data_IF_376346745065
#
_entry.id   IF_376346745065
#
_cell.length_a   1.000
_cell.length_b   1.000
_cell.length_c   1.000
_cell.angle_alpha   90.00
_cell.angle_beta   90.00
_cell.angle_gamma   90.00
#
_symmetry.space_group_name_H-M   'P 1'
#
loop_
_entity.id
_entity.type
_entity.pdbx_description
1 polymer ?
#
# COMPACT_ATOMS: atom_id res chain seq x y z
N UNK A 1 68.64 2.64 -0.74
CA UNK A 1 67.13 2.44 -0.01
C UNK A 1 66.59 2.56 0.58
N UNK A 2 65.86 3.62 0.65
CA UNK A 2 64.74 5.20 1.33
C UNK A 2 63.87 3.64 2.41
N UNK A 3 63.48 3.97 3.31
CA UNK A 3 62.22 3.28 3.80
C UNK A 3 60.60 3.60 3.65
N UNK A 4 60.10 3.12 3.14
CA UNK A 4 58.66 2.94 2.87
C UNK A 4 57.92 3.58 4.21
N UNK A 5 57.37 4.90 4.40
CA UNK A 5 56.15 5.09 5.64
C UNK A 5 54.68 4.41 4.90
N UNK A 6 54.16 4.15 5.62
CA UNK A 6 52.64 3.60 5.18
C UNK A 6 52.27 4.89 5.51
N UNK A 7 51.35 6.27 4.56
CA UNK A 7 50.21 6.32 4.55
C UNK A 7 49.19 5.77 4.62
N UNK A 8 48.47 5.47 6.22
CA UNK A 8 46.86 4.78 6.81
C UNK A 8 46.27 5.87 6.12
N UNK A 9 45.78 6.15 4.83
CA UNK A 9 44.15 7.20 4.70
C UNK A 9 43.61 6.73 5.68
N UNK A 10 42.88 7.80 6.37
CA UNK A 10 42.09 8.30 7.34
C UNK A 10 41.24 7.73 6.33
N UNK A 11 39.64 7.30 7.13
CA UNK A 11 38.36 7.14 6.23
C UNK A 11 37.69 8.49 5.94
N UNK A 12 37.65 9.08 4.68
CA UNK A 12 36.95 10.30 4.62
C UNK A 12 35.59 10.42 4.88
N UNK A 13 35.84 11.65 5.96
CA UNK A 13 34.19 11.54 6.15
C UNK A 13 33.49 11.97 5.18
N UNK A 14 32.28 11.32 5.24
CA UNK A 14 31.40 11.08 3.94
C UNK A 14 30.75 12.29 4.53
N UNK A 15 30.62 13.10 3.14
CA UNK A 15 29.19 14.28 3.72
C UNK A 15 27.91 14.20 3.77
N UNK A 16 27.08 13.47 4.48
CA UNK A 16 25.79 13.19 4.05
C UNK A 16 25.24 14.60 3.84
N UNK A 17 24.83 15.62 3.19
CA UNK A 17 23.78 16.49 2.94
C UNK A 17 22.45 17.08 3.71
N UNK A 18 23.01 16.87 5.08
CA UNK A 18 21.77 17.87 5.76
C UNK A 18 21.64 19.31 5.21
N UNK A 19 20.00 19.14 4.85
CA UNK A 19 19.64 20.37 4.26
C UNK A 19 19.97 21.65 5.36
N UNK A 20 20.49 22.44 5.30
CA UNK A 20 21.32 23.85 5.86
C UNK A 20 20.14 24.59 6.17
N UNK A 21 19.79 24.70 7.41
CA UNK A 21 19.19 25.62 8.15
C UNK A 21 20.68 26.33 9.41
N UNK A 22 21.37 27.30 9.12
CA UNK A 22 22.56 27.91 10.29
C UNK A 22 20.59 28.73 11.30
N UNK A 23 21.22 28.22 12.44
CA UNK A 23 20.74 28.69 13.94
C UNK A 23 20.57 27.93 14.85
N UNK A 24 21.56 28.18 15.83
CA UNK A 24 22.00 27.92 17.25
C UNK A 24 22.69 26.33 17.54
N UNK A 25 23.99 26.82 18.02
CA UNK A 25 24.88 25.41 17.73
C UNK A 25 24.61 24.57 19.37
N UNK A 26 24.08 25.30 20.20
CA UNK A 26 23.32 24.50 21.59
C UNK A 26 22.35 23.99 21.42
N UNK A 27 21.65 24.24 21.35
CA UNK A 27 20.41 23.60 20.69
C UNK A 27 20.37 22.55 19.69
N UNK A 28 21.02 22.63 18.54
CA UNK A 28 21.67 21.87 17.32
C UNK A 28 22.25 20.31 17.67
N UNK A 29 22.83 20.84 19.04
CA UNK A 29 23.79 19.50 19.70
C UNK A 29 22.73 18.63 20.45
N UNK A 30 22.03 19.40 20.93
CA UNK A 30 21.03 18.41 21.57
C UNK A 30 20.19 17.43 20.85
N UNK A 31 19.56 18.12 19.80
CA UNK A 31 18.75 17.61 18.70
C UNK A 31 19.35 16.40 18.01
N UNK A 32 20.99 16.77 17.94
CA UNK A 32 21.48 15.63 17.11
C UNK A 32 21.59 14.50 18.15
N UNK A 33 22.22 14.69 19.69
CA UNK A 33 22.02 13.53 20.49
C UNK A 33 20.66 13.15 20.83
N UNK A 34 19.66 13.53 20.49
CA UNK A 34 18.21 13.19 20.30
C UNK A 34 18.11 12.17 19.16
N UNK A 35 18.61 12.23 17.78
CA UNK A 35 18.73 11.14 16.61
C UNK A 35 19.11 10.52 16.46
N UNK A 36 20.56 10.68 17.30
CA UNK A 36 21.68 9.62 17.03
C UNK A 36 20.73 8.54 18.13
N UNK A 37 20.26 9.03 19.31
CA UNK A 37 19.81 8.26 20.15
C UNK A 37 18.45 7.21 19.85
N UNK A 38 17.39 7.66 18.95
CA UNK A 38 16.51 7.66 18.70
C UNK A 38 16.10 6.60 17.56
N UNK A 39 17.47 6.61 16.39
CA UNK A 39 18.19 6.07 15.76
C UNK A 39 18.72 4.76 15.90
N UNK A 40 19.64 4.63 17.26
CA UNK A 40 20.32 3.18 17.62
C UNK A 40 19.21 2.51 18.88
N UNK A 41 17.94 3.38 19.29
CA UNK A 41 17.14 2.26 19.99
C UNK A 41 16.05 1.92 18.84
N UNK A 42 16.18 2.69 17.52
CA UNK A 42 15.15 1.92 16.49
C UNK A 42 15.72 1.01 15.96
N UNK A 43 17.35 0.54 16.29
CA UNK A 43 18.32 0.06 15.03
C UNK A 43 17.90 -1.63 15.66
N UNK A 44 17.52 -1.91 16.07
CA UNK A 44 16.74 -3.68 16.90
C UNK A 44 15.53 -3.85 15.87
N UNK A 45 14.74 -3.15 15.80
CA UNK A 45 13.83 -3.09 15.13
C UNK A 45 13.60 -2.98 13.27
N UNK A 46 14.78 -2.10 13.17
CA UNK A 46 14.69 -2.17 11.47
C UNK A 46 15.76 -3.38 11.39
N UNK A 47 16.91 -3.93 12.25
CA UNK A 47 17.25 -5.10 12.10
C UNK A 47 16.45 -6.56 12.03
N UNK A 48 14.85 -6.73 12.75
CA UNK A 48 14.25 -7.33 12.72
C UNK A 48 13.52 -8.11 11.38
N UNK A 49 13.61 -6.53 10.68
CA UNK A 49 12.84 -6.50 9.71
C UNK A 49 13.41 -7.07 8.33
N UNK A 50 14.74 -6.42 8.82
CA UNK A 50 15.43 -6.64 7.24
C UNK A 50 15.62 -7.77 6.46
N UNK A 51 15.42 -7.23 4.84
CA UNK A 51 15.21 -8.76 4.13
C UNK A 51 13.38 -9.13 4.29
N UNK A 52 12.58 -8.72 5.08
CA UNK A 52 11.32 -9.43 5.05
C UNK A 52 10.50 -8.53 4.65
N UNK A 53 9.22 -9.12 4.17
CA UNK A 53 8.19 -8.37 3.17
C UNK A 53 6.70 -7.82 4.41
N UNK A 54 6.32 -6.69 3.85
CA UNK A 54 5.43 -5.89 4.44
C UNK A 54 4.21 -5.74 3.00
N UNK A 55 3.48 -6.20 3.04
CA UNK A 55 2.21 -5.98 2.20
C UNK A 55 1.75 -4.58 3.16
N UNK A 56 0.93 -3.32 2.57
CA UNK A 56 0.58 -1.98 2.82
C UNK A 56 -0.68 -1.42 2.58
N UNK A 57 -1.47 -1.92 2.79
CA UNK A 57 -3.02 -1.17 2.42
C UNK A 57 -3.17 0.35 2.65
N UNK A 58 -3.07 1.29 1.89
CA UNK A 58 -3.06 2.47 1.81
C UNK A 58 -4.60 2.70 1.50
N UNK A 59 -4.86 3.62 2.53
CA UNK A 59 -6.20 3.93 1.81
C UNK A 59 -7.10 5.29 2.92
N UNK A 60 -7.95 5.58 2.91
CA UNK A 60 -8.85 6.24 3.50
C UNK A 60 -8.25 7.38 3.91
N UNK A 61 -8.56 8.55 4.81
CA UNK A 61 -8.00 10.19 4.80
C UNK A 61 -6.94 10.43 4.85
N UNK A 62 -5.91 9.14 4.82
CA UNK A 62 -4.25 9.20 4.42
C UNK A 62 -4.08 9.44 2.73
N UNK A 63 -5.07 8.99 2.34
CA UNK A 63 -4.89 9.20 0.64
C UNK A 63 -5.21 10.74 -0.02
N UNK A 64 -6.08 11.54 1.19
CA UNK A 64 -6.27 12.54 0.90
C UNK A 64 -5.56 14.15 1.36
N UNK A 65 -5.37 13.67 2.59
CA UNK A 65 -4.57 14.77 3.14
C UNK A 65 -3.35 14.71 2.60
N UNK A 66 -2.77 16.32 2.56
CA UNK A 66 -1.68 15.95 1.69
C UNK A 66 -0.43 15.65 2.73
N UNK A 67 -0.61 15.93 3.94
CA UNK A 67 0.57 16.00 4.94
C UNK A 67 0.89 14.22 5.00
N UNK A 68 -0.14 13.86 5.40
CA UNK A 68 -0.40 12.36 5.91
C UNK A 68 0.07 11.41 4.85
N UNK A 69 -0.39 11.90 3.07
CA UNK A 69 0.29 11.41 1.96
C UNK A 69 1.85 11.27 2.14
N UNK A 70 2.33 12.63 2.05
CA UNK A 70 3.98 13.00 2.23
C UNK A 70 4.43 11.69 3.63
N UNK A 71 3.81 11.64 4.65
CA UNK A 71 4.41 11.18 5.44
C UNK A 71 4.36 9.40 5.12
N UNK A 72 3.24 8.93 4.35
CA UNK A 72 3.19 7.72 4.03
C UNK A 72 4.52 7.09 3.00
N UNK A 73 4.38 8.18 1.92
CA UNK A 73 5.75 8.00 1.11
C UNK A 73 6.92 8.25 1.53
N UNK A 74 7.37 9.52 2.41
CA UNK A 74 8.45 8.78 3.27
C UNK A 74 8.87 8.10 4.01
N UNK A 75 7.86 7.06 4.73
CA UNK A 75 8.15 5.72 5.04
C UNK A 75 7.95 4.84 4.24
N UNK A 76 7.72 4.42 2.62
CA UNK A 76 7.96 3.44 2.22
C UNK A 76 9.15 3.52 1.42
N UNK A 77 9.76 4.51 1.22
CA UNK A 77 11.07 5.14 1.18
C UNK A 77 12.18 4.99 1.74
N UNK A 78 11.89 5.43 2.74
CA UNK A 78 12.82 4.82 4.34
C UNK A 78 12.73 2.79 4.77
N UNK A 79 11.22 2.34 4.78
CA UNK A 79 11.31 0.82 4.78
C UNK A 79 12.28 0.58 3.20
N UNK A 80 12.39 0.14 2.04
CA UNK A 80 12.66 0.31 1.30
C UNK A 80 14.38 0.08 1.51
N UNK A 81 14.72 1.76 1.58
CA UNK A 81 16.19 1.72 2.03
C UNK A 81 17.06 1.56 3.41
N UNK A 82 16.28 0.80 4.62
CA UNK A 82 16.60 0.19 5.55
C UNK A 82 16.88 -1.56 5.11
N UNK A 83 16.25 -1.94 3.83
CA UNK A 83 16.08 -3.48 3.37
C UNK A 83 14.81 -3.96 3.79
N UNK A 84 13.82 -3.54 4.16
CA UNK A 84 12.24 -4.07 4.34
C UNK A 84 11.58 -3.72 2.71
N UNK A 85 10.66 -4.81 2.55
CA UNK A 85 10.70 -5.36 1.19
C UNK A 85 9.18 -4.97 1.20
N UNK A 86 8.56 -3.11 1.00
CA UNK A 86 7.39 -3.01 1.13
C UNK A 86 6.43 -3.29 -0.33
N UNK A 87 5.38 -3.40 -0.25
CA UNK A 87 4.46 -3.97 -1.29
C UNK A 87 2.85 -3.02 -1.00
N UNK A 88 2.73 -1.94 -1.69
CA UNK A 88 1.80 -1.14 -1.42
C UNK A 88 0.71 -1.61 -2.33
N UNK A 89 -0.45 -1.53 -1.52
CA UNK A 89 -1.84 -1.93 -2.20
C UNK A 89 -2.65 -0.51 -1.85
N UNK A 90 -3.39 -0.12 -3.19
CA UNK A 90 -4.41 0.91 -2.79
C UNK A 90 -5.63 1.24 -2.87
N UNK A 91 -6.21 1.69 -2.19
CA UNK A 91 -7.52 2.45 -2.24
C UNK A 91 -8.16 3.24 -3.37
N UNK A 92 -9.16 3.93 -3.37
CA UNK A 92 -9.34 4.83 -4.53
C UNK A 92 -11.19 4.96 -4.33
N UNK A 93 -11.84 4.78 -3.36
CA UNK A 93 -13.47 4.56 -3.50
C UNK A 93 -13.82 5.75 -3.63
N UNK A 94 -13.08 7.12 -3.38
CA UNK A 94 -14.03 8.40 -3.41
C UNK A 94 -13.79 9.44 -4.71
N UNK A 95 -12.19 8.78 -5.19
CA UNK A 95 -11.84 9.25 -7.03
C UNK A 95 -13.18 8.12 -7.70
N UNK A 96 -13.16 7.38 -7.46
CA UNK A 96 -13.92 6.71 -7.89
C UNK A 96 -15.53 7.18 -8.06
N UNK A 97 -16.05 7.31 -7.10
CA UNK A 97 -17.40 8.41 -6.98
C UNK A 97 -17.18 9.52 -7.61
N UNK A 98 -15.97 10.33 -7.47
CA UNK A 98 -16.34 11.86 -8.34
C UNK A 98 -15.98 11.33 -9.64
N UNK A 99 -15.32 10.12 -10.07
CA UNK A 99 -15.13 9.88 -11.75
C UNK A 99 -16.52 9.98 -12.32
N UNK A 100 -17.22 8.85 -11.66
CA UNK A 100 -18.56 8.65 -12.15
C UNK A 100 -19.46 9.87 -12.23
N UNK A 101 -19.70 10.55 -11.05
CA UNK A 101 -19.84 11.58 -11.19
C UNK A 101 -20.05 12.93 -12.13
N UNK A 102 -18.75 12.76 -12.46
CA UNK A 102 -18.21 13.92 -13.98
C UNK A 102 -19.21 13.27 -14.82
N UNK A 103 -19.02 11.85 -15.21
CA UNK A 103 -20.06 11.41 -16.01
C UNK A 103 -21.19 10.92 -16.15
N UNK A 104 -21.83 11.51 -15.25
CA UNK A 104 -23.03 11.51 -14.78
C UNK A 104 -23.85 10.35 -14.46
N UNK A 105 -23.04 9.68 -14.35
CA UNK A 105 -23.44 7.94 -13.18
C UNK A 105 -23.28 8.32 -11.85
N UNK A 106 -24.55 7.40 -11.23
CA UNK A 106 -24.51 7.44 -10.15
C UNK A 106 -23.85 6.26 -9.23
N UNK A 107 -23.46 6.22 -7.97
CA UNK A 107 -22.65 5.00 -7.47
C UNK A 107 -23.99 4.48 -6.28
N UNK A 108 -23.97 3.04 -6.66
CA UNK A 108 -24.43 2.13 -5.46
C UNK A 108 -23.74 1.53 -5.01
N UNK A 109 -24.16 0.86 -3.86
CA UNK A 109 -23.52 -0.02 -2.82
C UNK A 109 -24.04 -1.11 -2.55
N UNK A 110 -23.79 -2.14 -2.54
CA UNK A 110 -24.23 -3.10 -1.27
C UNK A 110 -23.10 -4.20 -0.87
N UNK A 111 -24.12 -4.13 0.54
CA UNK A 111 -22.56 -4.90 1.65
C UNK A 111 -21.12 -4.35 1.59
N UNK A 112 -21.12 -3.06 1.40
CA UNK A 112 -19.60 -2.19 1.10
C UNK A 112 -18.77 -2.11 -0.49
N UNK A 113 -20.25 -3.12 -0.84
CA UNK A 113 -19.12 -3.57 -2.41
C UNK A 113 -19.60 -2.80 -3.41
N UNK A 114 -18.91 -1.85 -4.48
CA UNK A 114 -19.49 -0.98 -5.39
C UNK A 114 -20.17 -1.68 -6.82
N UNK A 115 -21.62 -1.61 -6.83
CA UNK A 115 -22.35 -2.01 -7.61
C UNK A 115 -21.57 -1.78 -9.16
N UNK A 116 -20.94 -2.94 -10.16
CA UNK A 116 -19.80 -2.44 -10.97
C UNK A 116 -20.79 -2.84 -12.22
N UNK A 117 -21.38 -1.64 -13.07
CA UNK A 117 -21.61 -2.27 -14.06
C UNK A 117 -20.28 -1.93 -15.41
N UNK A 118 -20.61 -2.98 -16.49
CA UNK A 118 -19.64 -2.58 -17.65
C UNK A 118 -18.72 -1.34 -17.90
N UNK A 119 -19.59 -0.28 -17.61
CA UNK A 119 -18.53 0.99 -18.06
C UNK A 119 -18.17 1.60 -16.69
N UNK A 120 -18.91 1.27 -15.74
CA UNK A 120 -18.54 1.29 -14.27
C UNK A 120 -16.93 0.90 -14.09
N UNK A 121 -16.87 -0.65 -14.63
CA UNK A 121 -15.61 -1.12 -14.30
C UNK A 121 -14.64 -0.41 -15.22
N UNK A 122 -14.49 0.06 -16.12
CA UNK A 122 -14.06 0.79 -17.12
C UNK A 122 -13.25 1.69 -16.77
N UNK A 123 -14.10 2.76 -16.00
CA UNK A 123 -13.94 3.83 -15.21
C UNK A 123 -13.44 3.96 -13.58
N UNK A 124 -13.43 2.78 -13.30
CA UNK A 124 -12.85 2.20 -12.28
C UNK A 124 -11.32 1.90 -12.22
N UNK A 125 -11.05 1.45 -13.05
CA UNK A 125 -9.58 0.86 -13.77
C UNK A 125 -9.13 2.05 -14.45
N UNK A 126 -9.74 2.82 -15.43
CA UNK A 126 -8.87 3.85 -15.51
C UNK A 126 -8.42 4.73 -14.51
N UNK A 127 -9.28 5.49 -13.18
CA UNK A 127 -9.16 6.05 -11.93
C UNK A 127 -8.19 4.86 -11.04
N UNK A 128 -8.17 3.79 -10.65
CA UNK A 128 -7.49 3.34 -10.08
C UNK A 128 -5.68 2.84 -10.87
N UNK A 129 -5.91 2.33 -11.69
CA UNK A 129 -4.64 1.85 -12.20
C UNK A 129 -3.69 3.07 -13.09
N UNK A 130 -4.65 4.00 -13.32
CA UNK A 130 -4.65 5.29 -14.33
C UNK A 130 -3.93 6.42 -13.48
N UNK A 131 -4.91 6.99 -12.48
CA UNK A 131 -4.84 8.64 -12.60
C UNK A 131 -3.85 8.26 -11.00
N UNK A 132 -4.61 7.22 -10.18
CA UNK A 132 -4.09 6.72 -8.79
C UNK A 132 -3.09 6.43 -8.29
N UNK A 133 -2.81 5.27 -9.21
CA UNK A 133 -1.44 3.94 -8.46
C UNK A 133 -0.43 4.84 -9.80
N UNK A 134 -0.41 6.24 -10.74
CA UNK A 134 0.43 6.68 -10.83
C UNK A 134 1.03 7.48 -10.24
N UNK A 135 -0.14 8.15 -9.79
CA UNK A 135 0.31 9.19 -8.63
C UNK A 135 1.11 9.02 -7.66
N UNK A 136 0.80 7.99 -6.85
CA UNK A 136 1.46 7.43 -5.71
C UNK A 136 2.88 7.07 -6.40
N UNK A 137 2.70 6.15 -7.28
CA UNK A 137 4.63 5.95 -8.01
C UNK A 137 5.22 7.40 -8.14
N UNK A 138 4.69 8.46 -9.00
CA UNK A 138 5.19 9.47 -9.26
C UNK A 138 6.00 10.03 -7.83
N UNK A 139 4.57 10.22 -6.71
CA UNK A 139 5.12 10.41 -5.00
C UNK A 139 6.55 9.84 -4.83
N UNK A 140 6.52 8.24 -4.82
CA UNK A 140 7.89 7.30 -4.50
C UNK A 140 8.42 8.14 -4.97
N UNK A 141 9.12 8.11 -6.01
CA UNK A 141 10.13 8.44 -7.11
C UNK A 141 10.38 10.00 -7.00
N UNK A 142 9.60 10.97 -6.44
CA UNK A 142 9.80 12.12 -5.93
C UNK A 142 10.56 12.45 -4.78
N UNK A 143 10.38 11.14 -4.12
CA UNK A 143 11.12 11.12 -2.69
C UNK A 143 12.67 10.36 -2.78
N UNK A 144 13.13 10.12 -3.55
CA UNK A 144 14.12 9.31 -3.43
C UNK A 144 14.33 7.45 -4.11
N UNK A 145 12.73 7.08 -3.50
CA UNK A 145 12.45 5.69 -4.26
C UNK A 145 12.41 5.13 -5.35
N UNK A 146 12.19 4.05 -6.03
CA UNK A 146 12.25 3.81 -6.87
C UNK A 146 10.58 2.43 -7.04
N UNK A 147 9.62 3.29 -7.33
CA UNK A 147 8.54 2.11 -7.36
C UNK A 147 7.78 2.24 -9.03
N UNK A 148 6.94 0.99 -9.15
CA UNK A 148 6.73 0.49 -9.88
C UNK A 148 5.08 0.63 -10.16
N UNK A 149 4.44 0.98 -10.92
CA UNK A 149 2.98 0.63 -10.96
C UNK A 149 2.11 -0.55 -11.20
N UNK A 150 1.37 -1.05 -11.04
CA UNK A 150 1.26 -2.50 -11.44
C UNK A 150 -0.50 -2.43 -10.87
N UNK A 151 -1.07 -2.97 -11.81
CA UNK A 151 -2.23 -3.95 -11.37
C UNK A 151 -2.37 -5.28 -10.95
N UNK A 152 -3.86 -6.24 -10.82
CA UNK A 152 -3.66 -7.39 -10.94
C UNK A 152 -4.29 -7.79 -12.06
N UNK A 153 -3.84 -7.35 -13.63
CA UNK A 153 -3.68 -7.95 -14.68
C UNK A 153 -2.36 -7.94 -15.31
N UNK A 154 -1.21 -7.27 -14.82
CA UNK A 154 0.22 -7.02 -14.92
C UNK A 154 0.61 -8.33 -14.74
N UNK A 155 1.06 -9.40 -15.41
CA UNK A 155 1.60 -10.71 -15.33
C UNK A 155 0.78 -11.71 -14.20
N UNK A 156 -0.69 -11.64 -14.57
CA UNK A 156 -1.94 -12.57 -14.05
C UNK A 156 -1.56 -12.16 -12.86
N UNK A 157 -1.18 -11.49 -12.06
CA UNK A 157 -0.77 -11.16 -10.37
C UNK A 157 -2.13 -11.34 -9.70
N UNK A 158 -3.38 -11.34 -10.32
CA UNK A 158 -4.69 -11.67 -9.61
C UNK A 158 -5.75 -11.80 -10.49
N UNK A 159 -5.68 -12.94 -10.31
CA UNK A 159 -6.80 -14.19 -11.17
C UNK A 159 -8.02 -13.92 -10.31
N UNK A 160 -9.03 -13.62 -10.67
CA UNK A 160 -10.06 -13.45 -9.88
C UNK A 160 -11.44 -14.02 -10.68
N UNK A 161 -12.85 -14.87 -9.70
CA UNK A 161 -13.95 -15.15 -10.24
C UNK A 161 -14.71 -13.77 -9.98
N UNK A 162 -16.22 -13.99 -10.53
CA UNK A 162 -17.42 -13.32 -10.26
C UNK A 162 -17.95 -13.24 -8.93
N UNK A 163 -17.91 -12.07 -8.33
CA UNK A 163 -18.42 -12.45 -6.65
C UNK A 163 -19.86 -12.55 -6.51
N UNK A 164 -20.40 -13.59 -6.10
CA UNK A 164 -22.41 -13.54 -6.21
C UNK A 164 -22.49 -13.87 -4.76
N UNK A 165 -22.82 -12.90 -4.18
CA UNK A 165 -23.34 -12.75 -2.90
C UNK A 165 -24.66 -13.19 -2.74
N UNK A 166 -25.30 -13.53 -1.79
CA UNK A 166 -26.34 -14.42 -1.87
C UNK A 166 -27.06 -14.24 -0.61
N UNK A 167 -28.44 -13.28 -0.60
CA UNK A 167 -29.20 -13.36 0.09
C UNK A 167 -29.98 -14.22 0.99
N UNK A 168 -30.39 -14.41 2.20
CA UNK A 168 -31.86 -15.02 2.79
C UNK A 168 -32.67 -14.68 2.25
N UNK A 169 -33.74 -15.56 1.86
CA UNK A 169 -34.69 -15.54 1.57
C UNK A 169 -35.74 -14.75 2.35
N UNK A 170 -36.65 -14.35 2.22
CA UNK A 170 -37.50 -13.31 3.41
C UNK A 170 -38.26 -14.78 4.53
N UNK A 171 -38.69 -16.12 3.89
CA UNK A 171 -38.67 -17.29 5.32
C UNK A 171 -37.23 -18.26 4.81
N UNK A 172 -37.20 -18.71 6.03
CA UNK A 172 -36.00 -20.11 5.76
C UNK A 172 -36.06 -20.91 5.10
N UNK A 173 -37.52 -21.03 4.59
CA UNK A 173 -37.64 -22.11 2.86
C UNK A 173 -37.63 -21.17 1.51
N UNK A 174 -36.63 -20.13 1.50
CA UNK A 174 -36.68 -19.62 0.43
C UNK A 174 -35.17 -19.58 -0.67
N UNK A 175 -35.03 -19.95 -1.69
CA UNK A 175 -34.02 -20.10 -2.65
C UNK A 175 -33.05 -18.52 -2.19
N UNK A 176 -31.53 -19.02 -2.12
CA UNK A 176 -31.08 -17.99 -2.09
C UNK A 176 -30.40 -17.89 -3.16
N UNK A 177 -31.26 -15.97 -3.43
CA UNK A 177 -30.96 -15.49 -4.64
C UNK A 177 -29.73 -14.79 -4.47
N UNK A 178 -29.29 -15.19 -5.89
CA UNK A 178 -27.88 -14.40 -5.81
C UNK A 178 -27.87 -13.18 -6.52
N UNK A 179 -27.59 -12.29 -6.13
CA UNK A 179 -26.92 -11.15 -6.23
C UNK A 179 -26.38 -10.57 -7.51
N UNK A 180 -27.08 -10.45 -8.80
CA UNK A 180 -25.55 -10.21 -9.64
C UNK A 180 -25.43 -8.64 -9.22
N UNK A 181 -23.79 -8.14 -8.75
CA UNK A 181 -23.23 -6.71 -8.79
C UNK A 181 -22.74 -6.41 -9.83
N UNK A 182 -22.79 -7.15 -10.90
CA UNK A 182 -21.81 -6.94 -11.87
C UNK A 182 -20.31 -7.18 -11.70
N UNK A 183 -19.48 -6.29 -12.61
CA UNK A 183 -17.77 -7.19 -12.32
C UNK A 183 -17.12 -6.54 -11.21
N UNK A 184 -17.80 -6.77 -10.24
CA UNK A 184 -17.08 -7.59 -8.60
C UNK A 184 -17.18 -8.67 -8.42
N UNK A 185 -15.62 -8.51 -8.09
CA UNK A 185 -14.92 -10.02 -8.25
C UNK A 185 -14.39 -10.58 -6.79
N UNK A 186 -14.08 -11.80 -6.65
CA UNK A 186 -13.33 -12.16 -5.26
C UNK A 186 -11.80 -12.86 -5.86
N UNK A 187 -10.72 -12.37 -5.28
CA UNK A 187 -9.64 -13.21 -5.65
C UNK A 187 -9.25 -14.91 -5.45
N UNK A 188 -9.71 -15.38 -6.75
CA UNK A 188 -9.21 -16.85 -7.01
C UNK A 188 -7.47 -17.62 -7.09
N UNK A 189 -6.48 -16.42 -7.22
CA UNK A 189 -5.72 -17.17 -7.15
C UNK A 189 -4.48 -15.45 -7.36
N UNK A 190 -3.50 -15.87 -6.37
CA UNK A 190 -2.11 -14.63 -6.79
C UNK A 190 -1.33 -15.51 -7.21
N UNK A 191 -0.51 -14.57 -8.49
CA UNK A 191 0.65 -14.86 -8.88
C UNK A 191 1.95 -13.91 -8.85
N UNK A 192 2.55 -14.21 -7.95
CA UNK A 192 3.56 -13.86 -6.87
C UNK A 192 4.80 -12.80 -7.89
N UNK A 193 4.83 -13.98 -8.74
CA UNK A 193 6.13 -13.59 -10.13
C UNK A 193 6.67 -12.27 -10.64
N UNK A 194 5.80 -11.41 -10.76
CA UNK A 194 6.07 -10.40 -11.11
C UNK A 194 6.25 -9.23 -10.23
N UNK A 195 5.45 -9.46 -8.92
CA UNK A 195 5.98 -8.95 -7.82
C UNK A 195 7.44 -8.76 -7.28
N UNK A 196 7.82 -10.54 -7.51
CA UNK A 196 9.34 -11.09 -6.79
C UNK A 196 10.31 -10.67 -8.14
N UNK A 197 9.97 -10.35 -8.93
CA UNK A 197 11.32 -9.88 -10.06
C UNK A 197 11.33 -7.97 -9.69
N UNK A 198 10.11 -7.56 -9.75
CA UNK A 198 10.00 -5.96 -9.35
C UNK A 198 11.11 -6.23 -7.76
N UNK A 199 10.87 -7.01 -6.55
CA UNK A 199 11.69 -6.70 -5.41
C UNK A 199 12.84 -7.02 -5.49
N UNK A 200 13.57 -8.06 -6.87
CA UNK A 200 15.05 -7.74 -6.77
C UNK A 200 15.60 -7.51 -7.48
N UNK A 201 14.71 -6.66 -8.09
CA UNK A 201 15.44 -5.51 -8.99
C UNK A 201 15.44 -4.32 -8.56
N UNK A 202 15.09 -4.00 -6.75
CA UNK A 202 14.63 -2.67 -6.30
C UNK A 202 13.50 -2.28 -5.70
N UNK A 203 12.41 -1.96 -6.84
CA UNK A 203 11.58 -1.78 -6.97
C UNK A 203 10.65 -1.91 -5.58
N UNK A 204 9.88 -0.65 -5.14
CA UNK A 204 8.64 -1.05 -4.28
C UNK A 204 6.97 -1.04 -5.48
N UNK A 205 6.66 -1.84 -5.32
CA UNK A 205 5.43 -2.44 -6.12
C UNK A 205 4.10 -1.69 -5.60
N UNK A 206 3.62 -0.94 -6.59
CA UNK A 206 2.27 -0.47 -6.18
C UNK A 206 1.22 -0.68 -7.01
N UNK A 207 0.11 -1.66 -6.68
CA UNK A 207 -0.79 -2.50 -6.90
C UNK A 207 -2.20 -1.49 -6.65
N UNK A 208 -3.07 -1.59 -7.98
CA UNK A 208 -4.19 -1.17 -7.71
C UNK A 208 -5.58 -2.59 -7.89
N UNK A 209 -5.62 -2.49 -7.11
CA UNK A 209 -6.91 -3.71 -6.25
C UNK A 209 -8.05 -4.25 -7.43
N UNK A 210 -7.57 -4.12 -8.60
CA UNK A 210 -8.45 -4.94 -10.15
C UNK A 210 -8.09 -6.61 -10.27
N UNK A 211 -8.62 -7.67 -10.48
CA UNK A 211 -8.33 -8.73 -11.06
C UNK A 211 -8.66 -8.86 -12.32
N UNK A 212 -8.28 -9.99 -12.81
CA UNK A 212 -8.59 -10.81 -14.24
C UNK A 212 -9.28 -11.90 -14.49
N UNK A 213 -10.63 -12.09 -14.89
CA UNK A 213 -11.16 -13.20 -15.21
C UNK A 213 -10.21 -14.49 -16.28
N UNK A 214 -11.17 -15.39 -16.30
CA UNK A 214 -10.84 -16.68 -17.07
C UNK A 214 -10.42 -16.06 -18.88
N UNK A 215 -11.32 -15.02 -19.15
CA UNK A 215 -11.23 -14.61 -20.21
C UNK A 215 -10.35 -13.34 -20.89
N UNK A 216 -10.23 -12.66 -19.71
CA UNK A 216 -9.94 -11.25 -20.04
C UNK A 216 -10.86 -10.35 -18.92
N UNK A 217 -11.77 -10.33 -18.64
CA UNK A 217 -12.27 -9.72 -17.91
C UNK A 217 -11.77 -8.66 -16.58
N UNK A 218 -12.17 -7.42 -16.38
CA UNK A 218 -11.74 -6.70 -15.66
C UNK A 218 -12.46 -7.25 -14.27
N UNK A 219 -12.30 -7.40 -13.03
CA UNK A 219 -13.13 -7.35 -11.89
C UNK A 219 -13.01 -6.60 -10.90
N UNK A 220 -13.34 -5.28 -10.18
CA UNK A 220 -13.08 -4.32 -9.29
C UNK A 220 -13.13 -5.47 -8.09
N UNK A 221 -12.35 -5.56 -7.27
CA UNK A 221 -12.10 -6.09 -5.29
C UNK A 221 -11.72 -5.12 -4.48
N UNK A 222 -12.01 -5.83 -3.28
CA UNK A 222 -11.74 -4.88 -2.41
C UNK A 222 -10.20 -4.90 -1.74
N UNK A 223 -9.91 -3.37 -1.65
CA UNK A 223 -8.31 -3.53 -1.72
C UNK A 223 -8.05 -4.69 -0.58
N UNK A 224 -8.95 -4.11 0.37
CA UNK A 224 -8.03 -4.83 1.40
C UNK A 224 -7.89 -6.53 2.05
N UNK A 225 -9.24 -7.23 0.96
CA UNK A 225 -9.30 -8.31 0.43
C UNK A 225 -8.33 -8.57 -0.57
N UNK A 226 -7.17 -7.92 -1.63
CA UNK A 226 -6.06 -8.15 -2.53
C UNK A 226 -5.34 -7.85 -1.64
N UNK A 227 -5.19 -6.79 -0.47
CA UNK A 227 -4.25 -7.23 0.21
C UNK A 227 -3.62 -8.10 1.17
N UNK A 228 -5.06 -8.82 1.88
CA UNK A 228 -4.65 -10.13 2.61
C UNK A 228 -4.13 -11.21 1.79
N UNK A 229 -4.54 -11.40 0.39
CA UNK A 229 -3.70 -12.21 -0.62
C UNK A 229 -2.70 -12.21 -1.01
N UNK A 230 -2.40 -11.47 -1.25
CA UNK A 230 -1.38 -10.41 -1.60
C UNK A 230 -0.08 -11.08 -0.35
N UNK A 231 -0.14 -10.71 0.72
CA UNK A 231 0.10 -11.21 1.63
C UNK A 231 0.82 -12.57 2.11
N UNK A 232 -0.74 -13.56 2.18
CA UNK A 232 0.02 -14.69 2.42
C UNK A 232 0.46 -15.45 1.09
N UNK A 233 0.29 -14.81 -0.08
CA UNK A 233 0.83 -15.58 -1.24
C UNK A 233 2.77 -15.14 -1.56
N UNK A 234 2.87 -13.70 -1.21
CA UNK A 234 4.59 -13.68 -0.53
C UNK A 234 5.05 -14.00 0.88
N UNK A 235 3.91 -14.64 1.45
CA UNK A 235 4.58 -14.88 3.13
C UNK A 235 4.88 -13.33 3.65
N UNK A 236 3.82 -12.84 3.28
CA UNK A 236 4.74 -11.31 4.07
C UNK A 236 4.84 -11.82 5.88
N UNK A 237 5.86 -10.90 6.24
CA UNK A 237 5.97 -11.06 7.67
C UNK A 237 4.93 -10.11 8.36
N UNK A 238 4.39 -8.67 7.71
CA UNK A 238 3.17 -8.27 8.34
C UNK A 238 2.06 -7.96 6.81
N UNK A 239 0.94 -7.61 7.35
CA UNK A 239 -0.11 -6.73 6.44
C UNK A 239 -0.28 -5.86 7.27
N UNK A 240 -0.32 -4.57 7.09
CA UNK A 240 -0.79 -3.24 7.89
C UNK A 240 -1.56 -2.53 7.07
N UNK A 241 -2.99 -2.33 7.62
CA UNK A 241 -3.85 -2.06 6.74
C UNK A 241 -4.09 -0.23 7.43
N UNK A 242 -3.94 0.65 6.73
CA UNK A 242 -4.38 1.83 6.86
C UNK A 242 -5.15 2.33 7.00
N UNK A 243 -6.65 2.71 8.23
CA UNK A 243 -7.80 2.79 8.53
C UNK A 243 -7.82 3.97 9.14
N UNK A 244 -9.41 4.65 8.79
CA UNK A 244 -9.90 5.97 9.70
C UNK A 244 -10.40 5.63 11.02
N UNK A 245 -9.95 4.44 11.47
CA UNK A 245 -10.37 4.28 12.82
C UNK A 245 -8.79 3.96 13.64
N UNK A 246 -8.84 4.05 15.28
CA UNK A 246 -7.72 3.72 15.58
C UNK A 246 -7.37 2.73 15.99
N UNK A 247 -8.11 1.48 15.29
CA UNK A 247 -7.90 0.29 15.56
C UNK A 247 -9.18 -0.73 15.99
N UNK A 248 -9.33 -2.26 16.78
CA UNK A 248 -9.95 -2.87 16.96
C UNK A 248 -10.50 -2.25 18.32
N UNK A 249 -11.68 -1.65 18.62
CA UNK A 249 -12.63 -1.27 19.81
C UNK A 249 -12.95 -2.21 20.59
N UNK A 250 -13.02 -2.84 21.71
CA UNK A 250 -13.53 -3.67 22.82
C UNK A 250 -15.21 -3.35 22.80
N UNK A 251 -15.45 -2.01 23.00
CA UNK A 251 -16.53 -1.24 22.57
C UNK A 251 -16.50 -0.33 21.50
N UNK A 252 -17.29 -0.56 21.02
CA UNK A 252 -17.41 0.56 19.39
C UNK A 252 -17.11 1.81 19.94
N UNK A 253 -18.27 2.08 21.30
CA UNK A 253 -18.85 3.28 21.89
C UNK A 253 -17.71 3.83 22.66
N UNK A 254 -16.99 3.28 22.59
CA UNK A 254 -16.09 3.70 23.85
C UNK A 254 -14.09 3.90 22.52
N UNK A 255 -14.02 5.25 22.53
CA UNK A 255 -12.37 4.91 22.19
C UNK A 255 -11.36 4.39 22.88
N UNK A 256 -11.56 4.74 24.36
CA UNK A 256 -10.75 4.02 25.31
C UNK A 256 -10.40 2.40 25.21
N UNK A 257 -11.25 2.08 24.90
CA UNK A 257 -11.25 0.61 24.87
C UNK A 257 -10.65 -0.11 23.38
N UNK A 258 -9.38 0.30 23.03
CA UNK A 258 -8.63 -0.15 21.95
C UNK A 258 -8.01 -1.38 22.66
N UNK A 259 -7.84 -2.14 21.87
CA UNK A 259 -7.52 -3.58 21.99
C UNK A 259 -5.74 -3.36 21.88
N UNK A 260 -5.03 -3.26 22.25
CA UNK A 260 -3.36 -3.51 22.36
C UNK A 260 -3.17 -4.99 22.67
N UNK A 261 -2.39 -5.38 21.54
CA UNK A 261 -1.57 -6.67 21.96
C UNK A 261 0.06 -6.78 22.21
#
# INVERSE_FOLDING_TARGET
MEPLQKHVRQPSEVDIPFPRRICYIHHAMDDRKIFVNNLSEALPYLQAFRGKTLVIKYGGAAMVQEEARDAFIQDIVLLRTVGIKPVVVHGGGPMITEMLKKVGKTTEFIEGLRVTDRETVDITEMVLAGVLNKGIVAAINRAGGLAVGISGKDGNLVEAVKHQPSRPGKDDSEIIEKLDIGYVGEVKKINPGVLTSLDEAGFVPVVAPLGVGSEGETYNINADTVAGALAGALKAEKLILMTDTPGILRDRKDSASLISQ
#
